data_IF_213045018551
#
_entry.id   IF_213045018551
#
_cell.length_a   1.000
_cell.length_b   1.000
_cell.length_c   1.000
_cell.angle_alpha   90.00
_cell.angle_beta   90.00
_cell.angle_gamma   90.00
#
_symmetry.space_group_name_H-M   'P 1'
#
loop_
_entity.id
_entity.type
_entity.pdbx_description
1 polymer ?
#
# COMPACT_ATOMS: atom_id res chain seq x y z
N UNK A 1 -18.42 6.53 0.98
CA UNK A 1 -18.83 7.45 2.79
C UNK A 1 -17.57 7.80 3.32
N UNK A 2 -17.80 9.10 3.57
CA UNK A 2 -16.79 10.10 4.50
C UNK A 2 -16.86 10.56 5.74
N UNK A 3 -16.51 10.46 6.64
CA UNK A 3 -15.77 11.14 7.76
C UNK A 3 -16.32 12.37 7.95
N UNK A 4 -16.20 13.28 9.36
CA UNK A 4 -16.49 14.37 9.83
C UNK A 4 -15.05 15.31 9.23
N UNK A 5 -14.06 14.68 8.92
CA UNK A 5 -12.50 15.02 8.99
C UNK A 5 -12.34 15.01 7.35
N UNK A 6 -14.10 15.11 6.50
CA UNK A 6 -13.35 14.82 4.53
C UNK A 6 -12.56 13.48 4.54
N UNK A 7 -12.33 12.13 5.33
CA UNK A 7 -11.89 10.82 4.94
C UNK A 7 -12.43 10.19 4.31
N UNK A 8 -12.46 9.22 3.29
CA UNK A 8 -12.79 7.81 3.51
C UNK A 8 -12.86 6.78 3.87
N UNK A 9 -14.01 6.43 4.23
CA UNK A 9 -14.20 5.28 5.65
C UNK A 9 -15.07 4.06 5.43
N UNK A 10 -15.27 4.12 3.96
CA UNK A 10 -16.45 3.20 3.53
C UNK A 10 -16.32 3.13 2.08
N UNK A 11 -16.59 2.30 1.26
CA UNK A 11 -16.69 2.22 -0.41
C UNK A 11 -17.52 0.48 -0.43
N UNK A 12 -18.49 1.16 -1.34
CA UNK A 12 -19.64 -0.22 -1.36
C UNK A 12 -20.11 -0.14 -2.73
N UNK A 13 -20.66 -0.57 -3.12
CA UNK A 13 -21.82 -0.24 -4.55
C UNK A 13 -22.69 0.90 -4.35
N UNK A 14 -23.01 1.43 -5.33
CA UNK A 14 -23.78 2.80 -5.37
C UNK A 14 -25.26 2.28 -5.11
N UNK A 15 -25.84 2.65 -4.93
CA UNK A 15 -27.58 2.23 -4.70
C UNK A 15 -28.24 3.49 -5.16
N UNK A 16 -29.36 3.56 -5.79
CA UNK A 16 -30.46 4.27 -5.97
C UNK A 16 -30.44 5.37 -4.57
N UNK A 17 -30.92 6.90 -5.48
CA UNK A 17 -30.82 7.89 -4.25
C UNK A 17 -32.08 7.61 -3.50
N UNK A 18 -32.26 7.80 -2.43
CA UNK A 18 -33.62 7.93 -1.49
C UNK A 18 -34.07 6.47 -1.23
N UNK A 19 -33.46 5.47 -0.93
CA UNK A 19 -33.44 3.82 -1.82
C UNK A 19 -32.88 3.34 -0.15
N UNK A 20 -32.96 2.27 0.73
CA UNK A 20 -32.14 1.12 1.73
C UNK A 20 -31.49 0.90 0.92
N UNK A 21 -29.68 0.96 0.90
CA UNK A 21 -29.00 -0.18 0.61
C UNK A 21 -28.96 -1.28 1.21
N UNK A 22 -29.18 -1.95 -0.02
CA UNK A 22 -29.27 -3.46 0.16
C UNK A 22 -28.10 -4.37 -0.74
N UNK A 23 -27.20 -5.28 0.07
CA UNK A 23 -25.95 -5.81 -0.57
C UNK A 23 -26.50 -6.68 -1.42
N UNK A 24 -26.31 -7.24 -2.91
CA UNK A 24 -26.51 -8.23 -3.52
C UNK A 24 -24.89 -9.37 -3.19
N UNK A 25 -25.22 -10.59 -3.97
CA UNK A 25 -24.65 -11.61 -3.45
C UNK A 25 -23.71 -11.22 -4.68
N UNK A 26 -22.28 -11.32 -4.11
CA UNK A 26 -20.65 -10.84 -4.67
C UNK A 26 -20.80 -9.41 -4.65
N UNK A 27 -21.55 -8.70 -4.12
CA UNK A 27 -21.04 -7.23 -3.42
C UNK A 27 -19.91 -7.29 -2.98
N UNK A 28 -18.88 -6.21 -2.99
CA UNK A 28 -17.63 -6.17 -2.41
C UNK A 28 -17.92 -4.30 -2.13
N UNK A 29 -17.67 -4.66 -0.45
CA UNK A 29 -17.05 -3.29 0.30
C UNK A 29 -16.10 -3.35 0.82
N UNK A 30 -14.85 -1.89 0.98
CA UNK A 30 -13.93 -1.92 1.89
C UNK A 30 -14.41 -0.89 2.22
N UNK A 31 -13.69 -1.15 3.84
CA UNK A 31 -13.49 0.22 4.80
C UNK A 31 -12.27 0.37 5.24
N UNK A 32 -11.81 1.61 5.77
CA UNK A 32 -10.76 2.26 6.18
C UNK A 32 -10.66 2.82 7.93
N UNK A 33 -9.95 2.62 8.34
CA UNK A 33 -9.43 3.47 9.85
C UNK A 33 -8.12 3.95 9.43
N UNK A 34 -8.89 5.18 10.37
CA UNK A 34 -7.40 6.47 10.43
C UNK A 34 -6.93 6.65 11.65
N UNK A 35 -5.65 7.34 11.81
CA UNK A 35 -5.36 7.33 13.20
C UNK A 35 -5.76 9.52 12.92
N UNK A 36 -4.80 9.93 14.53
CA UNK A 36 -5.23 11.54 14.99
C UNK A 36 -4.72 11.73 13.78
N UNK A 37 -3.55 11.40 13.20
CA UNK A 37 -2.77 12.20 12.54
C UNK A 37 -3.18 11.99 11.07
N UNK A 38 -4.69 11.49 10.42
CA UNK A 38 -5.10 10.74 9.51
C UNK A 38 -4.10 9.95 8.41
N UNK A 39 -3.79 9.24 8.92
CA UNK A 39 -3.03 8.00 8.58
C UNK A 39 -3.72 6.85 8.32
N UNK A 40 -4.32 6.31 7.17
CA UNK A 40 -4.56 5.06 7.53
C UNK A 40 -4.04 4.17 7.59
N UNK A 41 -4.53 3.62 9.13
CA UNK A 41 -4.28 2.42 9.60
C UNK A 41 -4.45 0.80 9.83
N UNK A 42 -5.85 0.74 9.26
CA UNK A 42 -6.47 -0.33 8.85
C UNK A 42 -7.11 0.04 7.37
N UNK A 43 -7.42 -1.70 6.35
CA UNK A 43 -8.11 -1.65 5.19
C UNK A 43 -8.43 -2.87 5.57
N UNK A 44 -10.45 -3.04 5.18
CA UNK A 44 -10.88 -4.34 5.63
C UNK A 44 -11.30 -4.43 3.99
N UNK A 45 -11.64 -5.54 3.44
CA UNK A 45 -12.11 -6.14 2.19
C UNK A 45 -12.88 -7.18 2.54
N UNK A 46 -14.45 -6.78 2.30
CA UNK A 46 -15.47 -7.82 2.18
C UNK A 46 -16.24 -7.93 1.66
N UNK A 47 -17.15 -9.41 1.32
CA UNK A 47 -17.89 -9.79 0.17
C UNK A 47 -18.82 -10.21 0.82
N UNK A 48 -20.12 -10.27 -0.01
CA UNK A 48 -21.16 -10.39 0.34
C UNK A 48 -21.66 -11.62 0.08
N UNK A 49 -21.68 -12.51 0.79
CA UNK A 49 -22.01 -13.60 0.53
C UNK A 49 -22.90 -14.22 1.83
N UNK A 50 -23.80 -15.55 1.19
CA UNK A 50 -24.74 -16.18 2.14
C UNK A 50 -25.71 -15.30 3.04
N UNK A 51 -25.92 -14.23 2.56
CA UNK A 51 -27.05 -12.69 3.20
C UNK A 51 -25.75 -12.55 4.28
N UNK A 52 -24.38 -12.33 4.04
CA UNK A 52 -24.05 -11.66 5.48
C UNK A 52 -22.31 -10.98 4.58
N UNK A 53 -21.71 -10.15 5.24
CA UNK A 53 -20.63 -9.80 4.85
C UNK A 53 -18.97 -10.32 5.36
N UNK A 54 -18.63 -10.70 4.51
CA UNK A 54 -17.39 -12.20 4.90
C UNK A 54 -16.05 -11.53 4.63
N UNK A 55 -15.03 -11.02 5.19
CA UNK A 55 -14.24 -10.87 5.10
C UNK A 55 -13.42 -11.44 4.23
N UNK A 56 -12.64 -11.05 3.42
CA UNK A 56 -11.86 -11.54 2.50
C UNK A 56 -10.41 -11.30 2.18
N UNK A 57 -10.15 -10.47 3.56
CA UNK A 57 -8.64 -9.85 3.63
C UNK A 57 -8.97 -8.41 4.95
N UNK A 58 -7.60 -8.34 5.47
CA UNK A 58 -7.67 -6.97 6.51
C UNK A 58 -6.40 -6.83 6.55
N UNK A 59 -6.09 -5.69 6.05
CA UNK A 59 -4.73 -5.01 6.32
C UNK A 59 -4.51 -4.24 7.42
N UNK A 60 -3.40 -4.53 8.01
CA UNK A 60 -3.04 -3.38 9.24
C UNK A 60 -1.59 -2.49 8.56
N UNK A 61 -1.57 -1.22 8.98
CA UNK A 61 -0.40 -0.48 8.33
C UNK A 61 0.12 0.36 9.57
N UNK A 62 1.42 -0.07 9.63
CA UNK A 62 2.38 0.65 10.54
C UNK A 62 3.66 1.00 10.15
N UNK A 63 3.38 2.61 11.24
CA UNK A 63 4.46 4.04 10.66
C UNK A 63 5.62 4.51 11.38
N UNK A 64 6.53 4.69 10.92
CA UNK A 64 7.25 5.53 11.75
C UNK A 64 7.00 6.90 11.19
N UNK A 65 6.70 8.18 12.01
CA UNK A 65 6.35 9.66 11.41
C UNK A 65 5.61 9.58 10.33
N UNK A 66 6.04 9.45 9.01
CA UNK A 66 5.08 9.43 7.96
C UNK A 66 5.12 8.38 6.92
N UNK A 67 6.17 7.75 7.14
CA UNK A 67 6.54 5.97 6.60
C UNK A 67 6.03 5.10 6.80
N UNK A 68 5.01 4.03 6.06
CA UNK A 68 4.92 3.48 6.08
C UNK A 68 5.65 2.31 6.13
N UNK A 69 6.10 1.22 7.59
CA UNK A 69 6.99 0.57 7.95
C UNK A 69 6.86 -0.98 7.40
N UNK A 70 5.08 -1.10 8.02
CA UNK A 70 4.84 -2.45 7.45
C UNK A 70 3.80 -2.85 7.06
N UNK A 71 3.01 -3.90 6.77
CA UNK A 71 1.98 -3.89 6.43
C UNK A 71 1.63 -5.37 7.01
N UNK A 72 0.76 -5.43 8.25
CA UNK A 72 0.21 -7.08 8.47
C UNK A 72 -0.88 -8.13 8.15
N UNK A 73 -1.38 -8.80 8.25
CA UNK A 73 -2.62 -9.24 8.46
C UNK A 73 -2.68 -9.56 10.16
N UNK A 74 -3.81 -9.00 10.66
CA UNK A 74 -4.27 -8.41 12.15
C UNK A 74 -4.89 -9.94 12.58
N UNK A 75 -5.42 -10.86 11.35
CA UNK A 75 -5.77 -12.15 11.83
C UNK A 75 -5.78 -13.16 10.62
N UNK A 76 -4.82 -13.95 11.02
CA UNK A 76 -4.76 -15.44 10.09
C UNK A 76 -6.20 -15.79 10.55
N UNK A 77 -7.24 -16.36 9.59
CA UNK A 77 -8.46 -16.61 9.77
C UNK A 77 -9.12 -17.76 10.37
N UNK A 78 -7.50 -18.45 11.34
CA UNK A 78 -7.76 -19.28 11.83
C UNK A 78 -7.36 -18.80 13.46
N UNK A 79 -7.09 -17.39 14.01
CA UNK A 79 -6.95 -16.91 15.27
C UNK A 79 -5.47 -16.92 16.16
N UNK A 80 -4.65 -16.90 14.57
CA UNK A 80 -2.92 -16.86 14.91
C UNK A 80 -2.52 -15.64 15.38
N UNK A 81 -1.24 -15.83 15.32
CA UNK A 81 0.02 -14.53 15.62
C UNK A 81 -0.35 -13.49 13.96
N UNK A 82 -0.29 -12.42 14.21
CA UNK A 82 0.13 -11.43 13.16
C UNK A 82 0.72 -11.47 12.12
N UNK A 83 0.54 -12.03 10.70
CA UNK A 83 1.66 -12.48 9.68
C UNK A 83 1.91 -11.25 9.65
N UNK A 84 3.31 -11.02 8.69
CA UNK A 84 3.75 -10.27 8.29
C UNK A 84 3.89 -9.85 6.25
N UNK A 85 2.72 -8.99 6.07
CA UNK A 85 2.72 -9.21 4.62
C UNK A 85 3.89 -8.59 3.66
N UNK A 86 4.40 -7.32 4.08
CA UNK A 86 5.53 -6.15 3.67
C UNK A 86 6.28 -5.78 4.35
N UNK A 87 7.32 -5.42 4.08
CA UNK A 87 8.04 -4.75 5.09
C UNK A 87 8.72 -3.28 3.55
N UNK A 88 8.47 -1.92 4.42
CA UNK A 88 9.44 -0.72 3.61
C UNK A 88 10.49 -0.42 3.91
N UNK A 89 11.75 -0.73 3.14
CA UNK A 89 12.74 0.07 3.75
C UNK A 89 13.06 1.53 3.13
N UNK A 90 12.89 2.82 3.69
CA UNK A 90 13.18 4.10 3.42
C UNK A 90 14.86 4.37 3.45
N UNK A 91 15.25 5.30 2.52
CA UNK A 91 16.28 6.00 2.27
C UNK A 91 16.42 7.08 2.55
N UNK A 92 17.15 8.41 2.66
CA UNK A 92 17.49 9.73 3.20
C UNK A 92 16.73 10.48 1.80
N UNK A 93 15.90 10.90 2.63
CA UNK A 93 14.60 11.79 1.09
C UNK A 93 16.17 12.73 0.60
N UNK A 94 15.88 13.31 -0.51
CA UNK A 94 16.89 14.36 -1.83
C UNK A 94 16.48 15.09 -0.84
N UNK A 95 15.19 15.56 0.06
CA UNK A 95 14.85 16.78 0.69
C UNK A 95 16.14 16.86 1.81
N UNK A 96 16.97 17.47 1.35
CA UNK A 96 18.13 17.80 1.97
C UNK A 96 20.05 17.60 1.20
N UNK A 97 19.43 17.61 -0.14
CA UNK A 97 20.82 17.34 -0.95
C UNK A 97 20.80 18.33 -1.53
N UNK A 98 20.39 19.76 -1.84
CA UNK A 98 20.78 21.21 -2.36
C UNK A 98 21.53 21.90 -1.40
N UNK A 99 22.61 20.89 -0.44
CA UNK A 99 23.45 21.58 0.84
C UNK A 99 22.99 22.55 2.43
N UNK A 100 21.63 22.85 2.27
CA UNK A 100 20.58 23.26 3.36
C UNK A 100 20.52 22.40 4.33
N UNK A 101 21.62 22.22 5.34
CA UNK A 101 21.29 21.99 6.86
C UNK A 101 20.72 22.17 7.89
N UNK A 102 19.45 23.47 7.43
CA UNK A 102 18.79 24.02 8.05
C UNK A 102 17.36 23.21 7.63
N UNK A 103 16.87 21.64 6.62
CA UNK A 103 16.00 20.84 6.50
C UNK A 103 16.60 19.73 7.07
N UNK A 104 15.92 19.31 7.58
CA UNK A 104 16.28 17.57 8.74
C UNK A 104 15.56 16.66 7.89
N UNK A 105 15.71 15.85 6.74
CA UNK A 105 15.97 15.12 7.46
C UNK A 105 14.76 14.26 7.04
N UNK A 106 14.70 13.10 5.75
CA UNK A 106 13.43 11.91 6.25
C UNK A 106 12.03 11.89 5.63
N UNK A 107 11.82 13.67 6.01
CA UNK A 107 10.18 13.73 6.29
C UNK A 107 9.57 14.78 5.31
N UNK A 108 10.82 15.37 5.00
CA UNK A 108 10.63 17.35 4.14
C UNK A 108 9.48 16.78 3.28
N UNK A 109 9.21 15.99 2.30
CA UNK A 109 8.62 15.73 1.12
C UNK A 109 7.44 14.88 1.59
N UNK A 110 6.72 14.42 3.14
CA UNK A 110 5.45 13.85 3.32
C UNK A 110 5.86 12.51 3.07
N UNK A 111 7.32 11.94 2.95
CA UNK A 111 7.17 10.33 2.91
C UNK A 111 7.25 9.76 1.64
N UNK A 112 7.04 10.75 0.69
CA UNK A 112 7.22 9.70 -0.72
C UNK A 112 8.46 10.21 -1.77
N UNK A 113 9.72 10.65 -1.00
CA UNK A 113 11.01 10.75 -1.54
C UNK A 113 12.24 10.06 -0.95
N UNK A 114 11.86 8.78 -0.74
CA UNK A 114 12.96 7.42 -0.19
C UNK A 114 12.68 6.00 -0.12
N UNK A 115 11.42 5.45 -0.40
CA UNK A 115 10.91 4.09 -0.77
C UNK A 115 12.46 3.44 -1.38
N UNK A 116 13.55 2.68 -0.77
CA UNK A 116 14.36 2.50 -1.64
C UNK A 116 13.67 0.62 -1.93
N UNK A 117 13.54 0.21 -0.83
CA UNK A 117 13.02 -1.51 -1.28
C UNK A 117 11.26 -1.98 -0.42
N UNK A 118 11.12 -3.24 -0.81
CA UNK A 118 9.95 -3.41 -0.34
C UNK A 118 10.31 -5.14 -0.18
N UNK A 119 10.00 -6.09 0.69
CA UNK A 119 10.51 -6.80 1.03
C UNK A 119 8.57 -7.49 1.04
N UNK A 120 8.21 -8.21 0.56
CA UNK A 120 6.89 -8.87 0.00
C UNK A 120 7.15 -10.43 0.58
N UNK A 121 6.14 -11.10 1.45
CA UNK A 121 5.83 -12.42 2.15
C UNK A 121 5.23 -13.41 1.42
N UNK A 122 4.81 -13.02 0.10
CA UNK A 122 3.92 -13.14 -0.74
C UNK A 122 2.40 -13.67 -0.15
N UNK A 123 2.38 -13.14 1.38
CA UNK A 123 1.02 -13.48 1.65
C UNK A 123 1.13 -15.09 2.18
N UNK A 124 2.11 -15.53 2.12
CA UNK A 124 2.72 -17.11 3.05
C UNK A 124 3.81 -16.63 4.09
N UNK A 125 3.39 -18.09 5.01
CA UNK A 125 4.37 -18.39 6.42
C UNK A 125 5.38 -18.54 6.28
N UNK A 126 6.47 -19.12 4.85
CA UNK A 126 7.60 -19.57 4.34
C UNK A 126 8.43 -18.27 3.49
N UNK A 127 9.42 -18.64 4.35
CA UNK A 127 10.49 -17.53 3.26
C UNK A 127 11.11 -17.80 2.01
N UNK A 128 10.45 -18.65 1.19
CA UNK A 128 10.82 -19.63 -0.05
C UNK A 128 10.41 -18.77 -1.02
N UNK A 129 9.17 -18.24 -0.76
CA UNK A 129 8.61 -17.66 -2.17
C UNK A 129 8.67 -15.92 -1.94
N UNK A 130 8.99 -15.43 -0.74
CA UNK A 130 9.14 -13.94 -0.52
C UNK A 130 10.11 -13.27 -1.60
N UNK A 131 9.95 -12.34 -1.84
CA UNK A 131 10.25 -11.32 -2.82
C UNK A 131 11.04 -9.86 -2.29
N UNK A 132 12.72 -9.54 -2.80
CA UNK A 132 12.42 -8.50 -2.45
C UNK A 132 12.78 -7.25 -3.78
N UNK A 133 11.84 -6.38 -3.65
CA UNK A 133 11.73 -5.38 -4.47
C UNK A 133 12.50 -4.03 -4.27
N UNK A 134 13.80 -3.73 -5.31
CA UNK A 134 14.29 -2.55 -5.19
C UNK A 134 13.88 -1.29 -6.17
N UNK A 135 13.26 0.17 -5.36
CA UNK A 135 12.66 0.90 -6.84
C UNK A 135 13.89 2.20 -7.00
N UNK A 136 14.04 2.01 -8.41
CA UNK A 136 15.13 3.27 -8.91
C UNK A 136 14.22 4.32 -9.38
N UNK A 137 14.74 5.67 -9.32
CA UNK A 137 14.17 6.74 -9.42
C UNK A 137 14.88 7.62 -10.11
N UNK A 138 13.79 8.39 -11.09
CA UNK A 138 14.49 9.07 -12.32
C UNK A 138 15.26 10.14 -11.61
N UNK A 139 16.14 11.48 -11.98
CA UNK A 139 16.53 12.77 -11.16
C UNK A 139 15.17 13.38 -10.47
N UNK A 140 13.99 13.56 -10.97
CA UNK A 140 13.28 14.13 -10.65
C UNK A 140 12.47 13.78 -9.31
N UNK A 141 12.45 12.23 -8.77
CA UNK A 141 12.39 11.61 -7.51
C UNK A 141 11.35 10.87 -8.12
N UNK A 142 11.08 10.74 -9.10
CA UNK A 142 9.94 9.63 -9.31
C UNK A 142 10.18 8.03 -9.66
N UNK A 143 9.58 7.06 -9.03
CA UNK A 143 9.72 5.63 -9.50
C UNK A 143 10.03 5.57 -11.01
N UNK A 144 10.65 5.26 -11.14
CA UNK A 144 10.77 4.71 -12.76
C UNK A 144 11.06 3.32 -13.22
N UNK A 145 11.50 2.48 -12.10
CA UNK A 145 11.94 1.17 -12.41
C UNK A 145 11.34 0.31 -11.29
N UNK A 146 11.17 -1.14 -11.57
CA UNK A 146 11.25 -1.82 -9.93
C UNK A 146 12.10 -2.92 -10.23
N UNK A 147 12.74 -3.29 -9.81
CA UNK A 147 13.89 -4.39 -9.92
C UNK A 147 13.46 -5.46 -8.95
N UNK A 148 12.88 -6.97 -9.32
CA UNK A 148 13.37 -7.74 -8.10
C UNK A 148 14.45 -8.44 -7.99
N UNK A 149 15.51 -8.52 -6.84
CA UNK A 149 16.29 -8.67 -6.04
C UNK A 149 16.24 -10.04 -5.50
N UNK A 150 16.57 -12.12 -6.26
CA UNK A 150 16.56 -12.55 -5.97
C UNK A 150 18.07 -13.06 -5.82
N UNK A 151 18.33 -13.39 -4.68
CA UNK A 151 19.41 -14.20 -4.19
C UNK A 151 20.14 -15.21 -5.08
N UNK A 152 18.93 -16.14 -5.93
CA UNK A 152 19.44 -17.13 -7.02
C UNK A 152 19.74 -15.98 -8.80
N UNK A 153 20.91 -15.34 -8.23
CA UNK A 153 22.10 -14.57 -9.16
C UNK A 153 21.09 -13.84 -10.55
N UNK A 154 20.01 -13.96 -10.36
CA UNK A 154 19.13 -12.62 -11.17
C UNK A 154 18.57 -11.89 -10.82
N UNK A 155 18.53 -10.42 -10.63
CA UNK A 155 17.80 -9.34 -10.70
C UNK A 155 16.75 -9.36 -11.90
N UNK A 156 15.66 -9.16 -11.97
CA UNK A 156 14.80 -9.78 -12.60
C UNK A 156 13.93 -7.33 -13.00
N UNK A 157 14.74 -7.01 -13.93
CA UNK A 157 14.24 -5.56 -14.21
C UNK A 157 12.85 -5.22 -14.69
N UNK A 158 11.62 -5.03 -14.41
CA UNK A 158 10.42 -5.06 -14.90
C UNK A 158 10.34 -3.97 -15.27
N UNK A 159 10.32 -3.54 -16.37
CA UNK A 159 10.06 -1.74 -17.08
C UNK A 159 8.49 -1.94 -17.09
N UNK A 160 8.21 -1.15 -16.30
CA UNK A 160 6.03 -0.56 -16.22
C UNK A 160 6.47 0.46 -17.38
N UNK A 161 6.49 -0.05 -19.00
CA UNK A 161 6.47 0.92 -19.94
C UNK A 161 5.27 2.28 -20.40
N UNK A 162 5.30 3.28 -20.20
CA UNK A 162 4.63 4.24 -21.00
C UNK A 162 4.44 3.89 -22.57
N UNK A 163 2.79 3.64 -22.78
CA UNK A 163 3.12 3.62 -24.46
C UNK A 163 2.77 4.48 -24.81
N UNK A 164 3.73 4.34 -26.06
CA UNK A 164 4.10 5.61 -27.07
C UNK A 164 2.57 5.46 -27.94
N UNK A 165 2.02 6.51 -27.69
CA UNK A 165 1.12 7.45 -28.71
C UNK A 165 1.86 7.87 -29.49
N UNK A 166 1.63 6.58 -30.67
CA UNK A 166 1.82 7.01 -32.44
C UNK A 166 0.70 7.79 -32.43
N UNK A 167 1.47 9.06 -33.09
CA UNK A 167 0.89 10.16 -34.51
C UNK A 167 1.35 9.37 -35.24
N UNK A 168 -0.32 8.95 -36.19
CA UNK A 168 -0.44 8.59 -37.33
C UNK A 168 -0.13 9.90 -38.42
N UNK A 169 0.59 10.09 -39.49
CA UNK A 169 0.19 11.04 -40.31
C UNK A 169 -0.05 10.42 -41.46
#
# INVERSE_FOLDING_TARGET
MWDAENRLIEVHPAHPVGTTYSPASNDERWRYVYDYLGRRVEKHHEKYISSAWVTQSRTRYVYDGWNLIAEYDPVTLAGGDPTVLRQYTWGLDLSGQNGDASVSGLHGAGGIGGLLAVLDTNNTTTTSDDRSYAYLYDANGNVGQLVEWSSAREAQAVWLGRRPHGCDV
#
